data_IF_693931930762
#
_entry.id   IF_693931930762
#
_cell.length_a   1.000
_cell.length_b   1.000
_cell.length_c   1.000
_cell.angle_alpha   90.00
_cell.angle_beta   90.00
_cell.angle_gamma   90.00
#
_symmetry.space_group_name_H-M   'P 1'
#
loop_
_entity.id
_entity.type
_entity.pdbx_description
1 polymer ?
#
# COMPACT_ATOMS: atom_id res chain seq x y z
N UNK A 1 -24.30 -18.27 7.43
CA UNK A 1 -22.69 -17.88 6.79
C UNK A 1 -22.94 -16.26 7.55
N UNK A 2 -22.80 -15.75 8.41
CA UNK A 2 -23.12 -14.49 9.32
C UNK A 2 -22.09 -13.60 8.62
N UNK A 3 -22.63 -12.47 7.96
CA UNK A 3 -21.98 -11.41 7.36
C UNK A 3 -21.56 -10.84 8.72
N UNK A 4 -20.20 -11.17 9.23
CA UNK A 4 -19.40 -9.81 10.39
C UNK A 4 -19.88 -8.83 10.08
N UNK A 5 -20.82 -8.04 10.99
CA UNK A 5 -20.95 -6.79 10.60
C UNK A 5 -19.88 -5.81 10.66
N UNK A 6 -20.06 -5.03 9.67
CA UNK A 6 -18.69 -3.65 9.55
C UNK A 6 -18.00 -3.02 10.88
N UNK A 7 -19.55 -3.17 11.74
CA UNK A 7 -19.36 -2.56 13.39
C UNK A 7 -18.49 -3.35 13.96
N UNK A 8 -18.09 -4.82 13.90
CA UNK A 8 -17.68 -5.49 14.59
C UNK A 8 -16.13 -5.48 13.96
N UNK A 9 -15.69 -4.98 13.02
CA UNK A 9 -14.48 -5.11 12.33
C UNK A 9 -13.81 -3.39 12.38
N UNK A 10 -14.93 -2.49 13.02
CA UNK A 10 -14.11 -1.33 12.89
C UNK A 10 -14.07 -1.52 14.90
N UNK A 11 -14.49 -1.65 15.48
CA UNK A 11 -14.46 -1.97 16.97
C UNK A 11 -13.08 -2.78 17.28
N UNK A 12 -13.24 -3.44 16.23
CA UNK A 12 -11.74 -4.78 16.93
C UNK A 12 -10.85 -3.91 16.55
N UNK A 13 -10.84 -3.16 15.33
CA UNK A 13 -9.79 -1.91 14.44
C UNK A 13 -9.64 -0.63 15.72
N UNK A 14 -9.93 -0.46 16.60
CA UNK A 14 -10.09 0.34 17.40
C UNK A 14 -9.91 0.32 18.73
N UNK A 15 -10.38 -1.19 19.37
CA UNK A 15 -10.62 -1.50 20.46
C UNK A 15 -9.12 -1.68 21.75
N UNK A 16 -8.07 -1.62 20.40
CA UNK A 16 -6.88 -1.95 21.23
C UNK A 16 -6.48 -0.98 22.08
N UNK A 17 -6.73 -0.93 23.16
CA UNK A 17 -6.13 0.16 24.55
C UNK A 17 -4.76 0.67 24.22
N UNK A 18 -4.40 1.99 24.42
CA UNK A 18 -3.58 2.29 24.72
C UNK A 18 -2.25 1.38 25.07
N UNK A 19 -1.24 1.26 24.59
CA UNK A 19 -0.26 0.23 25.14
C UNK A 19 0.57 0.35 24.05
N UNK A 20 1.87 1.13 24.30
CA UNK A 20 3.03 1.10 23.07
C UNK A 20 2.68 0.83 21.70
N UNK A 21 3.07 2.72 21.23
CA UNK A 21 2.62 2.44 19.57
C UNK A 21 4.15 1.92 19.56
N UNK A 22 4.30 0.98 18.67
CA UNK A 22 5.78 0.79 18.05
C UNK A 22 5.53 1.89 16.49
N UNK A 23 6.51 2.71 17.37
CA UNK A 23 7.09 4.03 16.65
C UNK A 23 6.91 3.46 15.39
N UNK A 24 7.01 3.81 14.41
CA UNK A 24 7.19 3.76 12.86
C UNK A 24 8.70 3.93 13.03
N UNK A 25 9.13 3.24 12.24
CA UNK A 25 10.91 3.05 11.90
C UNK A 25 10.84 4.46 11.61
N UNK A 26 12.37 5.32 12.13
CA UNK A 26 12.39 6.76 11.52
C UNK A 26 12.50 6.57 10.37
N UNK A 27 13.00 5.47 9.66
CA UNK A 27 12.91 5.48 8.36
C UNK A 27 11.97 5.93 7.57
N UNK A 28 10.60 5.47 8.06
CA UNK A 28 9.45 5.55 7.04
C UNK A 28 8.87 6.83 8.04
N UNK A 29 8.69 7.80 8.40
CA UNK A 29 8.24 8.58 8.85
C UNK A 29 8.23 9.65 7.84
N UNK A 30 6.69 10.16 7.65
CA UNK A 30 6.43 11.37 6.63
C UNK A 30 6.33 10.39 5.28
N UNK A 31 6.41 8.99 4.97
CA UNK A 31 6.16 8.20 3.79
C UNK A 31 4.92 8.92 3.26
N UNK A 32 4.34 8.43 2.65
CA UNK A 32 2.42 9.02 1.75
C UNK A 32 2.25 7.46 1.28
N UNK A 33 1.42 7.47 1.68
CA UNK A 33 0.25 5.84 1.68
C UNK A 33 -1.29 6.15 1.08
N UNK A 34 -1.19 5.43 -0.45
CA UNK A 34 -2.37 5.65 -1.03
C UNK A 34 -3.23 4.59 -0.62
N UNK A 35 -4.59 4.83 0.03
CA UNK A 35 -5.50 4.36 0.45
C UNK A 35 -6.53 3.96 -0.59
N UNK A 36 -6.61 3.05 -0.80
CA UNK A 36 -7.38 2.54 -2.00
C UNK A 36 -8.99 1.50 -1.08
N UNK A 37 -10.02 2.22 -1.68
CA UNK A 37 -10.80 1.38 -0.93
C UNK A 37 -12.19 1.94 -1.08
N UNK A 38 -13.66 1.32 -1.35
CA UNK A 38 -14.53 2.12 -1.52
C UNK A 38 -15.61 2.14 -0.28
N UNK A 39 -14.85 1.14 -0.02
CA UNK A 39 -16.16 1.44 1.77
C UNK A 39 -15.41 2.90 2.25
N UNK A 40 -16.29 3.71 2.87
CA UNK A 40 -15.73 5.10 3.72
C UNK A 40 -15.36 4.57 4.91
N UNK A 41 -16.01 3.79 5.55
CA UNK A 41 -16.40 3.46 6.83
C UNK A 41 -14.05 3.23 7.10
N UNK A 42 -13.46 1.76 6.29
CA UNK A 42 -12.42 1.52 5.70
C UNK A 42 -11.82 2.69 5.97
N UNK A 43 -11.34 3.11 4.84
CA UNK A 43 -10.82 4.22 4.52
C UNK A 43 -10.63 5.03 5.63
N UNK A 44 -11.38 5.66 6.35
CA UNK A 44 -11.36 6.58 7.09
C UNK A 44 -10.93 5.88 8.74
N UNK A 45 -10.87 4.71 8.94
CA UNK A 45 -10.13 3.68 9.91
C UNK A 45 -8.43 3.82 9.51
N UNK A 46 -8.39 3.55 8.33
CA UNK A 46 -6.99 3.39 7.48
C UNK A 46 -6.29 4.43 7.77
N UNK A 47 -7.23 6.15 7.36
CA UNK A 47 -6.46 7.21 7.47
C UNK A 47 -5.75 7.32 9.42
N UNK A 48 -7.04 7.18 10.44
CA UNK A 48 -6.92 7.43 11.48
C UNK A 48 -5.38 6.90 12.21
N UNK A 49 -5.35 5.30 11.58
CA UNK A 49 -4.41 4.26 11.60
C UNK A 49 -2.76 4.78 11.13
N UNK A 50 -2.72 5.16 10.33
CA UNK A 50 -1.69 5.82 9.47
C UNK A 50 -1.21 7.32 10.01
N UNK A 51 -1.57 7.99 10.05
CA UNK A 51 -1.91 9.34 10.10
C UNK A 51 -1.69 9.41 11.76
N UNK A 52 -1.62 8.66 12.77
CA UNK A 52 -1.26 8.14 14.08
C UNK A 52 -0.30 7.76 14.19
N UNK A 53 0.75 7.06 12.92
CA UNK A 53 1.65 6.20 13.32
C UNK A 53 2.82 7.74 12.09
N UNK A 54 2.43 8.75 11.76
CA UNK A 54 3.17 9.45 11.44
C UNK A 54 3.44 9.67 9.56
N UNK A 55 2.27 8.97 9.59
CA UNK A 55 1.97 8.94 7.45
C UNK A 55 1.12 9.79 7.04
N UNK A 56 1.62 10.35 5.82
CA UNK A 56 0.88 10.76 4.67
C UNK A 56 0.02 10.32 4.02
N UNK A 57 -1.52 10.77 4.03
CA UNK A 57 -2.28 10.04 3.45
C UNK A 57 -3.21 10.42 2.35
N UNK A 58 -3.40 9.52 1.06
CA UNK A 58 -4.26 9.74 0.29
C UNK A 58 -5.47 8.84 0.21
N UNK A 59 -6.63 8.91 -0.79
CA UNK A 59 -7.60 8.20 -0.63
C UNK A 59 -7.85 8.24 -1.87
N UNK A 60 -8.86 6.75 -2.79
CA UNK A 60 -8.94 6.62 -3.61
C UNK A 60 -10.28 5.67 -3.85
N UNK A 61 -11.57 5.79 -3.99
CA UNK A 61 -12.54 4.79 -3.81
C UNK A 61 -12.70 3.95 -5.18
N UNK A 62 -11.91 3.82 -6.23
CA UNK A 62 -11.80 2.98 -7.29
C UNK A 62 -10.45 2.63 -7.98
N UNK A 63 -9.79 1.87 -8.95
CA UNK A 63 -8.71 1.78 -9.33
C UNK A 63 -8.35 2.92 -10.47
N UNK A 64 -9.44 3.71 -11.06
CA UNK A 64 -8.60 4.55 -12.03
C UNK A 64 -8.28 5.82 -11.20
N UNK A 65 -9.55 6.04 -10.04
CA UNK A 65 -8.80 6.87 -9.07
C UNK A 65 -7.51 6.89 -9.17
N UNK A 66 -7.81 5.50 -8.37
CA UNK A 66 -5.69 5.39 -8.10
C UNK A 66 -4.54 5.11 -8.98
N UNK A 67 -4.92 4.72 -9.58
CA UNK A 67 -4.22 5.03 -11.03
C UNK A 67 -3.68 6.68 -11.04
N UNK A 68 -4.77 7.21 -11.57
CA UNK A 68 -4.44 9.02 -11.42
C UNK A 68 -3.78 9.39 -10.60
N UNK A 69 -4.06 9.11 -9.06
CA UNK A 69 -3.61 9.58 -8.02
C UNK A 69 -2.34 9.28 -7.59
N UNK A 70 -2.14 7.77 -8.03
CA UNK A 70 -0.51 7.33 -8.21
C UNK A 70 0.23 8.07 -8.66
N UNK A 71 0.11 8.58 -9.96
CA UNK A 71 0.85 9.18 -11.30
C UNK A 71 1.21 10.71 -10.68
N UNK A 72 0.11 11.25 -10.03
CA UNK A 72 0.25 12.94 -9.38
C UNK A 72 1.09 12.71 -8.30
N UNK A 73 1.11 11.48 -7.46
CA UNK A 73 1.48 12.09 -5.82
C UNK A 73 2.45 11.28 -5.31
N UNK A 74 2.83 10.07 -6.49
CA UNK A 74 3.73 9.61 -6.18
C UNK A 74 3.76 9.26 -4.38
N UNK A 75 3.14 8.14 -4.27
CA UNK A 75 3.38 7.70 -2.86
C UNK A 75 4.08 6.42 -2.60
N UNK A 76 4.76 6.69 -1.78
CA UNK A 76 6.08 5.44 -1.40
C UNK A 76 4.84 3.73 -1.03
N UNK A 77 3.69 3.77 -1.37
CA UNK A 77 3.01 2.65 -1.03
C UNK A 77 1.82 3.06 -0.91
N UNK A 78 1.10 1.87 -1.88
CA UNK A 78 -0.50 1.51 -2.01
C UNK A 78 -0.96 0.69 -1.31
N UNK A 79 -1.82 0.94 -0.89
CA UNK A 79 -2.87 0.13 -0.07
C UNK A 79 -3.93 -0.37 -0.81
N UNK A 80 -4.70 -1.19 -1.74
CA UNK A 80 -5.27 -1.97 -2.46
C UNK A 80 -6.23 -2.89 -2.48
N UNK A 81 -7.56 -2.01 -2.22
CA UNK A 81 -8.70 -3.10 -2.53
C UNK A 81 -8.90 -4.59 -3.04
N UNK A 82 -9.04 -5.34 -2.65
CA UNK A 82 -9.02 -6.41 -4.08
C UNK A 82 -10.41 -5.83 -5.06
N UNK A 83 -11.56 -5.56 -4.13
CA UNK A 83 -13.05 -5.70 -4.55
C UNK A 83 -13.31 -4.02 -4.43
N UNK A 84 -13.36 -3.70 -6.04
CA UNK A 84 -14.56 -2.64 -5.92
C UNK A 84 -15.11 -1.96 -7.25
N UNK A 85 -15.81 -1.20 -7.33
CA UNK A 85 -16.29 -1.02 -8.80
C UNK A 85 -15.77 -0.46 -9.48
N UNK A 86 -16.19 -0.51 -10.93
CA UNK A 86 -15.95 -0.14 -11.99
C UNK A 86 -14.34 -0.49 -12.60
N UNK A 87 -13.62 -0.57 -11.74
CA UNK A 87 -11.66 -1.28 -11.51
C UNK A 87 -11.66 -1.39 -10.50
N UNK A 88 -11.54 -2.89 -10.33
CA UNK A 88 -10.75 -4.21 -9.52
C UNK A 88 -9.60 -3.73 -8.97
N UNK A 89 -9.42 -4.07 -7.71
CA UNK A 89 -7.61 -3.95 -7.32
C UNK A 89 -6.81 -4.86 -7.91
N UNK A 90 -7.26 -6.07 -9.07
CA UNK A 90 -5.93 -6.98 -9.52
C UNK A 90 -5.66 -5.85 -11.32
N UNK A 91 -7.18 -5.53 -11.44
CA UNK A 91 -6.83 -4.71 -12.52
C UNK A 91 -5.99 -3.23 -12.92
N UNK A 92 -6.24 -2.71 -11.53
CA UNK A 92 -5.48 -1.09 -10.80
C UNK A 92 -3.69 -2.12 -10.89
N UNK A 93 -3.93 -2.92 -10.23
CA UNK A 93 -2.32 -3.53 -10.08
C UNK A 93 -1.68 -3.67 -11.11
N UNK A 94 -2.34 -4.62 -12.16
CA UNK A 94 -1.88 -4.90 -13.19
C UNK A 94 -1.43 -3.27 -14.04
N UNK A 95 -2.19 -2.29 -14.09
CA UNK A 95 -1.84 -1.25 -15.05
C UNK A 95 -0.95 -0.41 -13.81
N UNK A 96 -0.89 -0.14 -12.80
CA UNK A 96 0.57 0.03 -11.74
C UNK A 96 2.12 -0.29 -12.13
N UNK A 97 1.92 -1.74 -11.93
CA UNK A 97 2.95 -2.24 -11.81
C UNK A 97 3.70 -2.06 -13.65
N UNK A 98 3.10 -1.77 -14.59
CA UNK A 98 3.33 -1.93 -15.93
C UNK A 98 3.25 -0.47 -16.72
N UNK A 99 2.98 0.51 -15.90
CA UNK A 99 3.51 1.48 -16.00
C UNK A 99 4.53 2.43 -15.79
N UNK A 100 5.64 2.63 -16.04
CA UNK A 100 7.11 3.10 -15.99
C UNK A 100 6.98 4.72 -14.72
N UNK A 101 5.95 5.07 -15.09
CA UNK A 101 5.50 5.66 -13.85
C UNK A 101 5.15 5.81 -12.47
N UNK A 102 4.63 4.55 -12.51
CA UNK A 102 4.38 3.75 -10.92
C UNK A 102 4.62 2.36 -10.39
N UNK A 103 5.58 2.14 -11.55
CA UNK A 103 6.04 0.58 -11.10
C UNK A 103 7.08 0.23 -10.33
N UNK A 104 7.58 1.42 -9.92
CA UNK A 104 8.22 1.68 -8.31
C UNK A 104 7.81 1.68 -7.42
N UNK A 105 6.29 2.22 -7.26
CA UNK A 105 5.55 1.65 -5.96
C UNK A 105 5.05 0.63 -5.70
N UNK A 106 5.33 0.31 -4.56
CA UNK A 106 4.90 -1.32 -4.13
C UNK A 106 3.20 -0.91 -3.95
N UNK A 107 2.61 -2.10 -4.41
CA UNK A 107 1.35 -2.29 -3.83
C UNK A 107 1.48 -3.61 -2.85
N UNK A 108 -0.01 -3.01 -2.10
CA UNK A 108 -0.12 -3.95 -0.89
C UNK A 108 -1.91 -4.91 -1.23
N UNK A 109 -2.22 -5.71 -1.39
CA UNK A 109 -3.29 -5.98 -1.58
C UNK A 109 -4.07 -6.43 -0.54
N UNK A 110 -4.99 -5.53 -0.32
CA UNK A 110 -6.11 -6.49 0.97
C UNK A 110 -7.50 -6.94 -0.05
N UNK A 111 -7.77 -7.94 0.93
CA UNK A 111 -9.07 -8.96 0.39
C UNK A 111 -9.58 -9.29 2.05
N UNK A 112 -10.51 -8.72 2.16
CA UNK A 112 -11.81 -9.71 2.85
C UNK A 112 -12.11 -11.33 2.69
N UNK A 113 -11.30 -12.11 1.60
CA UNK A 113 -11.44 -13.43 1.12
C UNK A 113 -9.98 -13.84 2.29
N UNK A 114 -9.89 -15.33 2.93
CA UNK A 114 -8.55 -15.60 2.91
C UNK A 114 -8.51 -16.55 2.14
N UNK A 115 -8.81 -16.54 0.64
CA UNK A 115 -8.44 -17.16 -0.47
C UNK A 115 -7.04 -17.48 -0.63
N UNK A 116 -6.19 -18.46 -0.70
CA UNK A 116 -4.92 -18.69 -1.05
C UNK A 116 -5.15 -18.06 -2.69
N UNK A 117 -6.22 -18.18 -3.54
CA UNK A 117 -5.75 -17.92 -5.03
C UNK A 117 -5.58 -16.05 -5.02
N UNK A 118 -6.59 -15.54 -4.05
CA UNK A 118 -6.28 -13.98 -4.38
C UNK A 118 -4.18 -13.37 -4.15
N UNK A 119 -4.11 -14.21 -2.91
CA UNK A 119 -2.73 -14.59 -2.49
C UNK A 119 -1.62 -14.33 -3.48
N UNK A 120 -2.40 -16.05 -4.39
CA UNK A 120 -1.19 -16.45 -5.88
C UNK A 120 -1.57 -15.49 -6.54
N UNK A 121 -2.48 -14.96 -6.99
CA UNK A 121 -2.80 -13.84 -8.33
C UNK A 121 -2.15 -12.53 -8.00
N UNK A 122 -2.40 -11.55 -6.71
CA UNK A 122 -2.34 -10.51 -6.28
C UNK A 122 -0.23 -10.34 -7.03
N UNK A 123 0.22 -11.79 -6.00
CA UNK A 123 1.70 -12.43 -6.22
C UNK A 123 2.31 -11.83 -7.84
N UNK A 124 1.32 -12.67 -8.74
CA UNK A 124 1.61 -12.77 -10.00
C UNK A 124 1.47 -11.21 -10.78
N UNK A 125 0.68 -10.83 -10.44
CA UNK A 125 0.46 -9.35 -10.82
C UNK A 125 1.99 -8.57 -10.57
N UNK A 126 2.50 -8.70 -9.64
CA UNK A 126 3.67 -8.01 -9.19
C UNK A 126 3.32 -7.00 -7.99
N UNK A 127 2.36 -7.28 -7.22
CA UNK A 127 1.94 -7.14 -5.68
C UNK A 127 3.27 -7.30 -4.90
N UNK A 128 3.63 -6.23 -4.13
CA UNK A 128 4.64 -6.37 -3.09
C UNK A 128 4.18 -6.81 -1.73
N UNK A 129 2.80 -7.20 -1.30
CA UNK A 129 2.63 -7.67 -0.02
C UNK A 129 0.71 -7.56 -0.29
N UNK A 130 0.37 -8.62 0.75
CA UNK A 130 -0.99 -9.01 0.98
C UNK A 130 -1.77 -8.97 2.22
N UNK A 131 -2.35 -8.48 2.66
CA UNK A 131 -3.50 -8.11 3.87
C UNK A 131 -4.43 -8.66 4.20
N UNK A 132 -4.88 -9.56 4.84
CA UNK A 132 -6.31 -10.25 4.82
C UNK A 132 -6.71 -9.57 5.91
N UNK A 133 -8.27 -9.19 5.50
CA UNK A 133 -9.67 -8.42 6.51
C UNK A 133 -10.05 -9.41 7.16
N UNK A 134 -10.47 -9.41 8.03
CA UNK A 134 -9.78 -8.31 9.09
C UNK A 134 -8.71 -8.26 9.60
N UNK A 135 -7.80 -6.96 9.53
CA UNK A 135 -6.25 -7.33 10.27
C UNK A 135 -6.09 -6.14 11.64
N UNK A 136 -5.40 -6.91 12.29
CA UNK A 136 -4.96 -5.77 13.06
C UNK A 136 -3.73 -4.69 13.04
N UNK A 137 -4.30 -3.84 13.76
CA UNK A 137 -3.20 -2.20 13.69
C UNK A 137 -1.81 -2.98 13.19
N UNK A 138 -0.95 -3.59 14.31
CA UNK A 138 0.35 -3.58 14.18
C UNK A 138 0.71 -4.29 13.17
N UNK A 139 0.05 -5.29 12.98
CA UNK A 139 0.27 -6.42 11.52
C UNK A 139 0.11 -5.08 10.12
N UNK A 140 -0.60 -4.49 10.28
CA UNK A 140 -0.80 -3.34 9.03
C UNK A 140 0.60 -2.62 9.07
N UNK A 141 0.98 -1.94 9.77
CA UNK A 141 1.80 -1.20 10.31
C UNK A 141 3.32 -1.88 9.94
N UNK A 142 3.70 -3.48 10.48
CA UNK A 142 4.80 -4.12 10.07
C UNK A 142 4.91 -4.42 8.70
N UNK A 143 3.81 -4.77 8.27
CA UNK A 143 3.77 -5.15 6.58
C UNK A 143 4.17 -4.19 6.05
N UNK A 144 3.46 -2.87 6.81
CA UNK A 144 3.95 -1.68 5.36
C UNK A 144 5.31 -0.99 5.39
N UNK A 145 5.73 -1.00 6.92
CA UNK A 145 6.66 -0.52 7.11
C UNK A 145 8.13 -1.32 6.07
N UNK A 146 7.90 -2.45 6.30
CA UNK A 146 8.97 -3.66 5.81
C UNK A 146 8.60 -3.38 4.37
N UNK A 147 7.92 -3.36 3.38
CA UNK A 147 7.21 -2.92 2.19
C UNK A 147 7.97 -2.03 1.55
N UNK A 148 7.77 -0.67 2.24
CA UNK A 148 8.26 0.61 2.09
C UNK A 148 9.52 0.74 2.40
N UNK A 149 10.34 -0.40 3.07
CA UNK A 149 11.51 0.10 3.02
C UNK A 149 12.16 -0.88 2.28
N UNK A 150 11.64 -1.97 1.97
CA UNK A 150 12.42 -2.91 0.81
C UNK A 150 12.37 -2.02 -0.55
N UNK A 151 11.17 -1.33 -0.76
CA UNK A 151 11.15 -0.45 -1.57
C UNK A 151 12.12 0.50 -2.25
N UNK A 152 12.09 1.51 -1.43
CA UNK A 152 13.50 2.76 -0.62
C UNK A 152 14.95 1.67 -1.38
N UNK A 153 15.51 0.75 -0.73
CA UNK A 153 16.41 -0.33 -0.68
C UNK A 153 16.87 -0.21 -2.31
N UNK A 154 15.85 -1.39 -3.25
CA UNK A 154 15.62 -1.48 -4.39
C UNK A 154 15.95 0.06 -5.26
N UNK A 155 15.14 1.01 -4.63
CA UNK A 155 15.91 2.10 -5.70
C UNK A 155 17.15 2.60 -5.62
N UNK A 156 17.71 2.55 -4.56
CA UNK A 156 18.87 3.35 -4.22
C UNK A 156 20.01 2.29 -4.67
N UNK A 157 19.68 1.05 -4.73
CA UNK A 157 20.76 0.19 -5.66
C UNK A 157 20.49 0.47 -7.14
N UNK A 158 19.81 0.54 -7.76
CA UNK A 158 19.14 1.17 -8.87
C UNK A 158 19.98 2.61 -9.63
N UNK A 159 20.06 3.35 -8.79
CA UNK A 159 20.72 4.74 -8.45
C UNK A 159 22.36 4.52 -8.47
N UNK A 160 22.73 3.31 -7.93
CA UNK A 160 24.67 3.31 -7.81
C UNK A 160 24.86 2.78 -9.26
N UNK A 161 23.67 1.40 -9.87
CA UNK A 161 24.23 0.83 -10.65
C UNK A 161 24.75 1.75 -12.14
N UNK A 162 24.19 3.07 -11.97
CA UNK A 162 24.35 3.89 -13.21
C UNK A 162 25.63 4.40 -13.18
N UNK A 163 26.51 3.71 -14.16
CA UNK A 163 27.97 4.30 -14.26
C UNK A 163 27.76 6.31 -14.46
N UNK A 164 28.39 6.83 -14.04
CA UNK A 164 28.92 8.46 -13.77
C UNK A 164 29.14 8.19 -15.42
N UNK A 165 28.74 9.21 -15.74
CA UNK A 165 28.62 10.21 -17.62
C UNK A 165 30.42 9.81 -18.06
N UNK A 166 30.51 8.58 -19.08
CA UNK A 166 31.70 8.98 -20.15
C UNK A 166 31.84 10.37 -19.96
N UNK A 167 33.12 11.23 -19.95
CA UNK A 167 34.01 12.10 -20.13
C UNK A 167 34.33 12.17 -21.80
N UNK A 168 33.18 12.67 -22.89
CA UNK A 168 34.05 13.04 -23.75
C UNK A 168 35.89 13.08 -24.27
N UNK A 169 36.36 12.33 -24.26
CA UNK A 169 37.93 12.69 -24.90
C UNK A 169 37.55 13.28 -25.91
N UNK A 170 38.60 14.56 -25.47
CA UNK A 170 38.84 15.79 -26.40
C UNK A 170 39.66 15.30 -27.45
N UNK A 171 39.85 15.10 -28.21
CA UNK A 171 40.97 15.35 -29.47
C UNK A 171 41.06 16.80 -29.96
#
# INVERSE_FOLDING_TARGET
MEKLALKDIFARMVAHKAEQTPTADPQVKDAAILIVDDSRTIVRALQLILERAGYITYTAIDGIQAISLARRQRPDAILMDVVMPVMNGFEATRVLVNDPQTASIPVIMMSGTEQVSDRVWGTRLGAKGFIAKPFEKNDLLAKLGSVIAMARRAQENTKNLTPSAIEPVSR
#
